data_IF_495166922357
#
_entry.id   IF_495166922357
#
_cell.length_a   1.000
_cell.length_b   1.000
_cell.length_c   1.000
_cell.angle_alpha   90.00
_cell.angle_beta   90.00
_cell.angle_gamma   90.00
#
_symmetry.space_group_name_H-M   'P 1'
#
loop_
_entity.id
_entity.type
_entity.pdbx_description
1 polymer ?
#
# COMPACT_ATOMS: atom_id res chain seq x y z
N UNK A 1 22.56 21.82 -11.31
CA UNK A 1 21.45 20.94 -12.05
C UNK A 1 21.42 19.66 -11.05
N UNK A 2 19.54 19.61 -11.00
CA UNK A 2 19.14 18.97 -10.16
C UNK A 2 18.57 18.04 -11.24
N UNK A 3 19.35 16.81 -11.08
CA UNK A 3 18.62 15.25 -11.82
C UNK A 3 17.70 14.85 -11.45
N UNK A 4 16.58 14.47 -12.61
CA UNK A 4 15.10 13.64 -11.73
C UNK A 4 15.89 12.65 -11.02
N UNK A 5 15.01 11.99 -9.57
CA UNK A 5 15.21 10.82 -8.96
C UNK A 5 15.18 9.93 -10.25
N UNK A 6 15.89 8.70 -9.63
CA UNK A 6 15.91 7.57 -10.36
C UNK A 6 15.04 6.45 -9.50
N UNK A 7 14.57 5.69 -10.75
CA UNK A 7 13.55 4.46 -10.10
C UNK A 7 13.89 3.97 -8.99
N UNK A 8 14.92 3.69 -8.44
CA UNK A 8 15.27 3.00 -7.10
C UNK A 8 15.26 4.07 -6.01
N UNK A 9 15.66 5.46 -6.32
CA UNK A 9 15.26 6.63 -5.10
C UNK A 9 13.59 6.65 -5.11
N UNK A 10 12.67 6.93 -6.14
CA UNK A 10 11.82 7.34 -6.29
C UNK A 10 10.58 5.22 -5.16
N UNK A 11 11.27 4.70 -5.41
CA UNK A 11 11.03 3.47 -5.00
C UNK A 11 11.24 3.01 -3.65
N UNK A 12 12.36 3.51 -3.28
CA UNK A 12 13.25 3.92 -1.88
C UNK A 12 11.97 4.82 -0.99
N UNK A 13 11.92 5.72 -1.33
CA UNK A 13 10.83 6.95 -0.70
C UNK A 13 9.89 6.49 -0.67
N UNK A 14 8.82 6.11 -1.49
CA UNK A 14 7.98 5.17 -1.56
C UNK A 14 7.26 4.30 -0.52
N UNK A 15 8.37 3.09 -0.65
CA UNK A 15 9.01 2.43 0.71
C UNK A 15 8.60 3.20 1.93
N UNK A 16 9.33 3.88 2.58
CA UNK A 16 9.18 4.56 3.56
C UNK A 16 7.96 5.36 4.00
N UNK A 17 7.52 5.94 3.21
CA UNK A 17 5.88 6.58 3.42
C UNK A 17 5.18 4.49 3.32
N UNK A 18 5.03 4.59 2.79
CA UNK A 18 4.56 3.13 2.77
C UNK A 18 4.34 2.47 4.28
N UNK A 19 5.53 2.14 4.64
CA UNK A 19 5.94 1.48 6.19
C UNK A 19 5.41 2.37 7.31
N UNK A 20 5.66 3.74 6.92
CA UNK A 20 5.15 5.10 7.81
C UNK A 20 3.87 5.08 8.13
N UNK A 21 3.30 4.54 6.98
CA UNK A 21 1.66 4.60 6.55
C UNK A 21 0.62 3.22 7.52
N UNK A 22 1.59 1.98 7.41
CA UNK A 22 1.66 0.94 7.97
C UNK A 22 1.56 1.35 9.94
N UNK A 23 2.43 1.56 10.21
CA UNK A 23 3.06 2.08 11.62
C UNK A 23 1.87 2.57 12.31
N UNK A 24 0.96 3.54 11.01
CA UNK A 24 0.17 4.40 11.88
C UNK A 24 -1.00 4.07 11.81
N UNK A 25 -1.85 2.90 10.76
CA UNK A 25 -2.52 2.58 10.71
C UNK A 25 -2.58 1.39 11.95
N UNK A 26 -1.36 0.54 11.86
CA UNK A 26 -1.54 0.00 13.38
C UNK A 26 -1.71 -0.03 14.36
N UNK A 27 -1.20 0.85 14.70
CA UNK A 27 -1.68 2.23 15.73
C UNK A 27 -2.76 2.60 16.34
N UNK A 28 -2.82 2.92 14.83
CA UNK A 28 -5.07 3.21 15.25
C UNK A 28 -5.82 2.10 15.49
N UNK A 29 -5.23 1.02 14.97
CA UNK A 29 -5.90 -0.24 14.80
C UNK A 29 -5.99 -0.64 16.51
N UNK A 30 -5.09 -0.66 17.09
CA UNK A 30 -4.29 -1.09 18.51
C UNK A 30 -5.52 -0.18 19.56
N UNK A 31 -5.33 1.35 19.12
CA UNK A 31 -6.11 2.09 20.04
C UNK A 31 -7.69 1.69 19.61
N UNK A 32 -8.45 1.36 18.66
CA UNK A 32 -9.19 0.83 18.25
C UNK A 32 -10.09 -0.18 19.34
N UNK A 33 -9.04 -1.10 19.45
CA UNK A 33 -9.26 -2.67 19.90
C UNK A 33 -8.92 -2.38 21.45
N UNK A 34 -8.17 -1.39 22.25
CA UNK A 34 -8.26 -0.87 23.26
C UNK A 34 -9.44 -0.28 23.99
N UNK A 35 -9.78 0.99 22.96
CA UNK A 35 -11.08 1.55 23.36
C UNK A 35 -12.25 0.51 23.36
N UNK A 36 -12.37 -0.45 22.94
CA UNK A 36 -13.52 -1.47 22.63
C UNK A 36 -13.62 -2.00 23.77
N UNK A 37 -11.96 -2.72 24.31
CA UNK A 37 -11.50 -3.59 25.71
C UNK A 37 -12.67 -2.70 26.06
N UNK A 38 -11.92 -1.38 26.84
CA UNK A 38 -12.41 -0.87 28.29
C UNK A 38 -14.05 -0.53 28.05
N UNK A 39 -14.63 0.03 26.69
CA UNK A 39 -15.84 0.07 26.72
C UNK A 39 -16.62 -1.45 26.74
N UNK A 40 -16.47 -2.41 26.53
CA UNK A 40 -17.19 -3.52 26.74
C UNK A 40 -16.99 -4.31 28.17
N UNK A 41 -16.28 -3.50 29.15
CA UNK A 41 -15.97 -3.90 30.05
C UNK A 41 -17.41 -2.94 31.32
N UNK A 42 -18.38 -2.01 30.42
CA UNK A 42 -19.09 -1.16 31.64
C UNK A 42 -19.93 -1.73 30.74
N UNK A 43 -20.51 -2.03 29.85
CA UNK A 43 -22.09 -1.78 29.26
C UNK A 43 -22.14 -3.04 28.30
N UNK A 44 -23.15 -3.75 28.58
CA UNK A 44 -23.79 -5.00 27.58
C UNK A 44 -24.79 -4.02 26.00
N UNK A 45 -25.41 -2.94 26.52
CA UNK A 45 -25.82 -2.33 25.25
C UNK A 45 -25.21 -1.27 25.04
N UNK A 46 -24.22 -1.29 23.96
CA UNK A 46 -23.51 -0.12 23.70
C UNK A 46 -23.55 0.12 22.13
N UNK A 47 -24.33 0.98 21.56
CA UNK A 47 -24.68 1.38 20.53
C UNK A 47 -23.40 2.24 19.78
N UNK A 48 -22.56 2.60 20.55
CA UNK A 48 -21.22 2.48 20.11
C UNK A 48 -20.61 1.79 19.74
N UNK A 49 -20.74 0.45 20.88
CA UNK A 49 -20.20 -1.16 19.95
C UNK A 49 -19.85 -1.26 18.52
N UNK A 50 -20.97 -0.88 17.98
CA UNK A 50 -21.21 -1.10 16.32
C UNK A 50 -20.29 -0.43 15.27
N UNK A 51 -20.14 1.09 15.98
CA UNK A 51 -19.30 2.52 15.23
C UNK A 51 -17.88 1.53 15.47
N UNK A 52 -17.52 1.55 16.76
CA UNK A 52 -16.31 0.80 17.10
C UNK A 52 -15.88 -0.36 16.26
N UNK A 53 -16.69 -1.28 16.02
CA UNK A 53 -16.32 -2.37 15.01
C UNK A 53 -16.29 -2.05 13.59
N UNK A 54 -17.21 -1.22 13.30
CA UNK A 54 -17.37 -0.37 11.67
C UNK A 54 -15.73 0.08 11.73
N UNK A 55 -15.21 1.17 12.62
CA UNK A 55 -13.92 1.93 12.29
C UNK A 55 -13.01 0.63 12.51
N UNK A 56 -12.91 -0.47 13.52
CA UNK A 56 -11.99 -1.43 13.63
C UNK A 56 -11.31 -1.96 11.88
N UNK A 57 -12.85 -2.96 11.33
CA UNK A 57 -12.62 -3.35 9.89
C UNK A 57 -11.99 -2.10 9.00
N UNK A 58 -12.38 -0.86 9.52
CA UNK A 58 -11.72 -0.53 8.31
C UNK A 58 -10.43 -0.25 8.48
N UNK A 59 -10.05 0.48 9.74
CA UNK A 59 -8.73 0.43 10.03
C UNK A 59 -7.70 -0.92 9.38
N UNK A 60 -8.24 -1.94 9.64
CA UNK A 60 -7.86 -2.69 9.08
C UNK A 60 -7.37 -3.50 7.97
N UNK A 61 -8.81 -2.79 7.07
CA UNK A 61 -8.54 -2.93 5.76
C UNK A 61 -7.56 -2.37 5.15
N UNK A 62 -7.36 -0.96 5.41
CA UNK A 62 -6.71 -0.49 5.37
C UNK A 62 -5.38 -0.55 5.22
N UNK A 63 -4.91 -1.10 6.63
CA UNK A 63 -3.34 -1.66 6.81
C UNK A 63 -3.31 -2.84 5.92
N UNK A 64 -4.42 -3.36 5.80
CA UNK A 64 -3.90 -4.88 4.69
C UNK A 64 -3.85 -4.14 2.96
N UNK A 65 -4.23 -3.13 2.84
CA UNK A 65 -4.06 -2.66 1.55
C UNK A 65 -2.49 -1.35 1.44
N UNK A 66 -2.59 -1.61 2.48
CA UNK A 66 -0.97 -0.14 2.77
C UNK A 66 0.31 -1.63 2.67
N UNK A 67 -0.03 -3.18 3.35
CA UNK A 67 1.10 -4.36 3.19
C UNK A 67 0.66 -4.71 1.69
N UNK A 68 -0.83 -4.57 1.37
CA UNK A 68 -0.50 -5.29 -0.43
C UNK A 68 0.76 -4.25 -1.69
N UNK A 69 0.90 -2.87 -0.66
CA UNK A 69 1.22 -1.87 -1.90
C UNK A 69 2.23 -2.16 -1.33
N UNK A 70 3.21 -2.63 -0.22
CA UNK A 70 4.63 -3.07 0.27
C UNK A 70 5.38 -4.07 -0.55
N UNK A 71 4.53 -4.85 -0.55
CA UNK A 71 4.75 -6.20 -1.26
C UNK A 71 5.27 -5.86 -2.93
N UNK A 72 4.07 -5.18 -3.57
CA UNK A 72 4.12 -4.33 -4.75
C UNK A 72 5.75 -3.93 -4.85
N UNK A 73 6.01 -2.59 -4.43
CA UNK A 73 7.01 -2.06 -4.01
C UNK A 73 8.20 -3.05 -4.51
N UNK A 74 8.21 -3.79 -3.12
CA UNK A 74 9.58 -4.97 -3.31
C UNK A 74 9.51 -5.74 -4.26
N UNK A 75 8.37 -6.33 -4.91
CA UNK A 75 8.55 -6.92 -6.38
C UNK A 75 9.17 -6.00 -7.50
N UNK A 76 8.32 -4.33 -7.04
CA UNK A 76 9.52 -3.51 -8.24
C UNK A 76 10.85 -3.60 -7.93
N UNK A 77 11.01 -3.27 -6.72
CA UNK A 77 12.93 -3.45 -6.35
C UNK A 77 13.64 -4.42 -6.96
N UNK A 78 12.91 -5.80 -6.74
CA UNK A 78 13.28 -7.03 -7.02
C UNK A 78 13.73 -7.07 -9.14
N UNK A 79 12.75 -6.56 -9.32
CA UNK A 79 12.35 -6.39 -10.63
C UNK A 79 13.78 -5.15 -11.14
N UNK A 80 13.94 -4.45 -10.13
CA UNK A 80 14.79 -3.52 -10.58
C UNK A 80 16.54 -3.86 -10.68
N UNK A 81 16.40 -4.75 -9.54
CA UNK A 81 17.76 -5.27 -9.60
C UNK A 81 17.80 -6.13 -10.08
N UNK A 82 17.32 -7.11 -11.00
CA UNK A 82 17.60 -7.92 -12.04
C UNK A 82 17.35 -7.81 -13.23
N UNK A 83 16.99 -6.19 -13.87
CA UNK A 83 17.13 -5.78 -14.80
C UNK A 83 16.09 -5.85 -15.40
N UNK A 84 15.00 -6.14 -14.77
CA UNK A 84 13.29 -6.33 -15.53
C UNK A 84 12.61 -4.92 -15.41
N UNK A 85 12.89 -4.44 -14.95
CA UNK A 85 12.28 -3.10 -14.57
C UNK A 85 12.18 -2.27 -15.92
N UNK A 86 10.81 -2.01 -16.02
CA UNK A 86 9.57 -1.31 -16.75
C UNK A 86 9.69 -2.57 -18.30
N UNK A 87 9.73 -3.24 -17.75
CA UNK A 87 8.82 -4.38 -18.61
C UNK A 87 7.82 -5.06 -18.23
N UNK A 88 6.78 -4.85 -18.84
CA UNK A 88 5.15 -5.61 -18.15
C UNK A 88 5.72 -6.93 -17.98
N UNK A 89 4.70 -7.55 -16.81
CA UNK A 89 4.87 -8.82 -16.43
C UNK A 89 4.01 -9.63 -17.20
N UNK A 90 3.20 -9.23 -17.72
CA UNK A 90 2.31 -10.10 -18.30
C UNK A 90 1.92 -9.98 -19.76
N UNK A 91 2.67 -9.30 -20.79
CA UNK A 91 2.96 -9.02 -21.76
C UNK A 91 4.01 -8.70 -22.46
N UNK A 92 5.06 -8.94 -21.87
CA UNK A 92 6.65 -8.15 -22.11
C UNK A 92 6.87 -7.25 -22.52
N UNK A 93 6.12 -6.80 -23.25
CA UNK A 93 6.45 -5.07 -23.68
C UNK A 93 6.82 -4.00 -22.23
N UNK A 94 7.14 -2.81 -23.33
CA UNK A 94 7.72 -2.07 -22.47
C UNK A 94 6.33 -1.32 -21.65
N UNK A 95 6.53 -0.65 -20.57
CA UNK A 95 5.83 0.37 -20.01
C UNK A 95 6.40 1.88 -19.96
N UNK A 96 5.53 2.44 -20.41
CA UNK A 96 5.41 3.99 -20.90
C UNK A 96 6.03 4.86 -19.58
N UNK A 97 7.42 5.84 -19.99
CA UNK A 97 7.98 5.96 -19.17
C UNK A 97 7.19 7.29 -18.20
N UNK A 98 6.53 7.94 -18.78
CA UNK A 98 5.39 8.69 -18.10
C UNK A 98 4.79 7.86 -16.95
N UNK A 99 4.39 6.36 -17.54
CA UNK A 99 3.57 5.67 -16.28
C UNK A 99 4.37 5.32 -15.24
N UNK A 100 5.25 4.98 -14.92
CA UNK A 100 6.74 4.60 -14.25
C UNK A 100 6.91 5.64 -13.53
N UNK A 101 7.07 7.08 -14.14
CA UNK A 101 7.00 8.39 -13.52
C UNK A 101 5.93 8.19 -12.24
N UNK A 102 4.95 8.46 -12.55
CA UNK A 102 4.14 8.81 -11.90
C UNK A 102 3.65 7.19 -11.52
N UNK A 103 3.55 6.10 -11.47
CA UNK A 103 3.66 5.04 -10.44
C UNK A 103 4.68 4.13 -10.80
N UNK A 104 5.70 4.46 -10.47
CA UNK A 104 7.38 3.80 -10.05
C UNK A 104 6.98 1.97 -9.81
N UNK A 105 5.90 1.97 -8.88
CA UNK A 105 6.17 0.31 -8.69
C UNK A 105 4.90 -0.11 -9.60
N UNK A 106 4.48 0.42 -11.02
CA UNK A 106 4.01 -0.25 -11.95
C UNK A 106 4.64 -1.89 -12.54
N UNK A 107 3.94 -2.96 -12.77
CA UNK A 107 4.23 -3.89 -12.86
C UNK A 107 3.38 -4.52 -14.35
N UNK A 108 2.31 -3.30 -15.03
CA UNK A 108 2.06 -3.79 -16.21
C UNK A 108 1.71 -2.62 -16.73
N UNK A 109 1.97 -2.47 -18.06
CA UNK A 109 1.73 -1.70 -18.76
C UNK A 109 0.18 -1.58 -19.11
N UNK A 110 -0.07 0.08 -19.27
CA UNK A 110 -1.77 0.55 -19.25
C UNK A 110 -2.17 -0.65 -20.06
N UNK A 111 -2.24 -0.93 -21.35
CA UNK A 111 -3.30 -1.86 -21.95
C UNK A 111 -3.39 -3.12 -20.86
N UNK A 112 -2.75 -3.81 -20.51
CA UNK A 112 -3.11 -5.05 -19.52
C UNK A 112 -3.22 -4.71 -18.52
N UNK A 113 -3.48 -3.74 -17.63
CA UNK A 113 -3.70 -2.98 -16.51
C UNK A 113 -5.57 -2.31 -16.82
N UNK A 114 -5.96 -2.35 -18.40
CA UNK A 114 -6.90 -2.06 -18.43
C UNK A 114 -7.93 -3.43 -18.84
N UNK A 115 -6.68 -4.51 -18.69
CA UNK A 115 -7.67 -5.66 -19.16
C UNK A 115 -7.78 -6.64 -18.12
N UNK A 116 -7.00 -6.21 -16.93
CA UNK A 116 -7.31 -6.71 -15.79
C UNK A 116 -8.40 -6.71 -15.02
N UNK A 117 -9.66 -6.02 -15.24
CA UNK A 117 -11.06 -5.90 -14.75
C UNK A 117 -11.45 -7.35 -14.76
#
# INVERSE_FOLDING_TARGET
>A
MTSSPGPRQLLAAERVRTLDRIAGLERELSGIIEAAQAANADDEHDPEGATIAFEREHAAALASQARAHLAVIDAALERLSAGRYGTCTRCGGPIAAARLAARPAAETCIGCAAQAR
#
